data_IF_737652573738
#
_entry.id   IF_737652573738
#
_cell.length_a   1.000
_cell.length_b   1.000
_cell.length_c   1.000
_cell.angle_alpha   90.00
_cell.angle_beta   90.00
_cell.angle_gamma   90.00
#
_symmetry.space_group_name_H-M   'P 1'
#
loop_
_entity.id
_entity.type
_entity.pdbx_description
1 polymer ?
#
# COMPACT_ATOMS: atom_id res chain seq x y z
N UNK A 1 -71.79 46.87 -3.80
CA UNK A 1 -71.91 47.79 -4.76
C UNK A 1 -71.87 49.08 -4.48
N UNK A 2 -71.16 49.82 -4.26
CA UNK A 2 -70.75 51.17 -4.21
C UNK A 2 -69.48 51.90 -3.81
N UNK A 3 -68.45 51.90 -4.98
CA UNK A 3 -67.44 52.40 -5.00
C UNK A 3 -67.70 54.16 -4.87
N UNK A 4 -67.17 54.51 -3.32
CA UNK A 4 -66.96 56.14 -3.51
C UNK A 4 -66.37 56.35 -2.07
N UNK A 5 -65.08 57.24 -2.52
CA UNK A 5 -64.40 57.86 -3.41
C UNK A 5 -63.36 58.40 -3.10
N UNK A 6 -62.03 58.12 -3.60
CA UNK A 6 -60.86 58.63 -4.05
C UNK A 6 -60.77 60.20 -3.70
N UNK A 7 -60.25 60.11 -2.82
CA UNK A 7 -59.54 61.95 -2.10
C UNK A 7 -58.00 61.84 -2.62
N UNK A 8 -57.93 62.32 -3.60
CA UNK A 8 -56.56 62.68 -4.31
C UNK A 8 -55.72 63.37 -3.22
N UNK A 9 -54.34 63.09 -3.32
CA UNK A 9 -53.18 63.46 -3.19
C UNK A 9 -53.06 64.89 -2.10
N UNK A 10 -52.39 64.40 -0.74
CA UNK A 10 -51.99 65.40 -0.12
C UNK A 10 -50.24 64.99 -0.50
N UNK A 11 -49.77 65.63 -1.55
CA UNK A 11 -48.58 65.91 -1.79
C UNK A 11 -48.03 66.17 -0.31
N UNK A 12 -47.04 65.43 0.19
CA UNK A 12 -46.30 65.70 1.43
C UNK A 12 -44.99 66.19 0.78
N UNK A 13 -44.96 67.51 0.40
CA UNK A 13 -43.41 68.18 0.07
C UNK A 13 -42.73 68.60 1.17
N UNK A 14 -42.13 67.28 1.68
CA UNK A 14 -40.94 67.63 2.68
C UNK A 14 -40.09 69.04 2.45
N UNK A 15 -40.58 70.17 3.11
CA UNK A 15 -39.44 71.32 2.47
C UNK A 15 -38.35 71.20 3.18
N UNK A 16 -37.38 70.61 2.94
CA UNK A 16 -36.04 70.39 3.72
C UNK A 16 -35.51 71.64 3.73
N UNK A 17 -35.50 72.60 3.70
CA UNK A 17 -34.87 74.11 3.59
C UNK A 17 -34.71 74.48 5.15
N UNK A 18 -35.52 74.33 6.24
CA UNK A 18 -35.01 74.49 7.88
C UNK A 18 -34.79 73.88 8.80
N UNK A 19 -34.88 72.46 8.79
CA UNK A 19 -34.35 72.02 9.88
C UNK A 19 -33.39 72.22 10.43
N UNK A 20 -33.35 73.26 11.17
CA UNK A 20 -31.90 73.58 11.82
C UNK A 20 -31.65 71.98 13.20
N UNK A 21 -31.05 71.08 12.37
CA UNK A 21 -30.53 70.16 13.69
C UNK A 21 -29.83 70.56 14.81
N UNK A 22 -30.79 70.37 15.74
CA UNK A 22 -29.70 70.68 17.01
C UNK A 22 -28.32 70.01 16.69
N UNK A 23 -27.45 70.90 17.08
CA UNK A 23 -25.84 70.09 16.73
C UNK A 23 -25.38 69.40 17.96
N UNK A 24 -25.89 68.90 18.95
CA UNK A 24 -26.48 67.54 19.68
C UNK A 24 -26.93 66.61 19.03
N UNK A 25 -28.62 66.80 18.17
CA UNK A 25 -28.53 66.07 18.01
C UNK A 25 -28.03 65.01 16.78
N UNK A 26 -26.81 66.06 15.84
CA UNK A 26 -26.53 65.64 14.74
C UNK A 26 -25.30 65.09 15.29
N UNK A 27 -24.86 65.07 16.66
CA UNK A 27 -23.69 64.56 16.99
C UNK A 27 -24.18 63.21 17.37
N UNK A 28 -25.00 63.01 18.31
CA UNK A 28 -26.15 61.66 18.51
C UNK A 28 -25.73 60.34 17.06
N UNK A 29 -26.63 61.59 16.45
CA UNK A 29 -26.68 60.59 14.85
C UNK A 29 -25.55 59.76 14.70
N UNK A 30 -24.74 60.70 14.26
CA UNK A 30 -23.16 60.54 14.03
C UNK A 30 -22.39 59.39 14.60
N UNK A 31 -22.60 59.17 16.33
CA UNK A 31 -21.89 58.62 17.10
C UNK A 31 -22.59 57.50 16.74
N UNK A 32 -24.37 57.14 17.11
CA UNK A 32 -24.81 56.01 16.40
C UNK A 32 -24.73 55.06 15.16
N UNK A 33 -24.04 55.80 14.11
CA UNK A 33 -23.99 55.40 13.33
C UNK A 33 -22.18 54.74 13.14
N UNK A 34 -21.70 55.74 13.56
CA UNK A 34 -20.40 55.14 13.75
C UNK A 34 -20.23 54.03 14.80
N UNK A 35 -21.18 53.64 15.66
CA UNK A 35 -21.43 52.69 16.62
C UNK A 35 -21.87 51.68 16.10
N UNK A 36 -22.80 51.42 14.87
CA UNK A 36 -23.07 50.33 14.22
C UNK A 36 -21.84 50.19 12.98
N UNK A 37 -21.35 50.91 12.21
CA UNK A 37 -20.40 50.48 11.31
C UNK A 37 -19.14 49.61 12.18
N UNK A 38 -19.03 50.41 13.44
CA UNK A 38 -18.10 49.72 14.00
C UNK A 38 -18.39 48.08 14.73
N UNK A 39 -19.66 48.21 15.08
CA UNK A 39 -19.96 46.90 15.28
C UNK A 39 -20.40 46.06 14.42
N UNK A 40 -20.94 46.32 13.05
CA UNK A 40 -20.81 45.24 12.01
C UNK A 40 -19.57 45.26 11.69
N UNK A 41 -18.37 45.92 11.52
CA UNK A 41 -16.87 45.74 11.01
C UNK A 41 -16.34 44.70 12.15
N UNK A 42 -16.82 45.10 13.60
CA UNK A 42 -16.11 43.81 14.42
C UNK A 42 -16.78 42.35 14.23
N UNK A 43 -17.50 42.28 14.27
CA UNK A 43 -18.68 41.03 14.09
C UNK A 43 -17.90 40.24 12.55
N UNK A 44 -18.04 41.25 11.22
CA UNK A 44 -17.28 40.94 10.24
C UNK A 44 -16.17 40.44 10.47
N UNK A 45 -14.84 41.04 10.96
CA UNK A 45 -13.74 40.19 11.13
C UNK A 45 -13.74 38.75 11.99
N UNK A 46 -14.32 39.21 13.25
CA UNK A 46 -14.68 37.85 14.16
C UNK A 46 -15.16 36.63 13.64
N UNK A 47 -15.83 37.09 12.73
CA UNK A 47 -16.98 36.02 11.61
C UNK A 47 -15.59 35.44 10.87
N UNK A 48 -14.88 36.41 10.26
CA UNK A 48 -13.71 36.07 9.35
C UNK A 48 -12.29 35.24 9.72
N UNK A 49 -12.20 35.60 11.15
CA UNK A 49 -11.48 34.82 11.74
C UNK A 49 -11.82 33.40 12.58
N UNK A 50 -12.90 33.62 12.94
CA UNK A 50 -13.10 32.15 13.17
C UNK A 50 -13.55 31.31 12.22
N UNK A 51 -13.78 31.45 10.87
CA UNK A 51 -14.18 30.88 9.34
C UNK A 51 -12.35 30.42 9.16
N UNK A 52 -11.45 31.29 9.53
CA UNK A 52 -9.79 30.82 9.24
C UNK A 52 -9.78 29.76 9.92
N UNK A 53 -9.80 29.91 10.88
CA UNK A 53 -9.57 28.86 12.20
C UNK A 53 -10.28 27.64 11.52
N UNK A 54 -11.52 27.87 11.30
CA UNK A 54 -12.35 26.57 10.95
C UNK A 54 -11.61 25.35 9.82
N UNK A 55 -11.47 26.28 8.90
CA UNK A 55 -10.56 26.23 7.35
C UNK A 55 -9.47 25.53 7.94
N UNK A 56 -8.90 26.20 8.94
CA UNK A 56 -7.41 25.74 8.98
C UNK A 56 -7.65 24.20 9.85
N UNK A 57 -8.42 24.32 11.02
CA UNK A 57 -9.08 22.62 11.38
C UNK A 57 -8.96 21.39 10.36
N UNK A 58 -10.20 22.32 9.43
CA UNK A 58 -10.60 21.31 8.69
C UNK A 58 -9.67 20.65 7.56
N UNK A 59 -8.14 21.47 7.39
CA UNK A 59 -6.96 21.17 6.68
C UNK A 59 -6.84 20.25 7.32
N UNK A 60 -6.05 20.59 8.93
CA UNK A 60 -4.94 19.38 9.92
C UNK A 60 -6.02 18.53 9.61
N UNK A 61 -7.45 18.04 9.94
CA UNK A 61 -8.27 16.69 9.66
C UNK A 61 -8.39 16.57 8.99
N UNK A 62 -8.14 16.68 7.12
CA UNK A 62 -7.81 16.10 5.96
C UNK A 62 -6.69 15.16 6.18
N UNK A 63 -5.57 16.49 6.36
CA UNK A 63 -3.72 15.98 6.23
C UNK A 63 -3.99 14.92 6.75
N UNK A 64 -4.11 14.73 8.29
CA UNK A 64 -4.22 13.99 9.24
C UNK A 64 -4.92 12.37 8.85
N UNK A 65 -5.96 12.58 8.05
CA UNK A 65 -7.24 11.51 7.46
C UNK A 65 -5.96 10.81 6.26
N UNK A 66 -5.30 11.71 5.10
CA UNK A 66 -4.32 11.61 4.62
C UNK A 66 -3.24 10.67 5.08
N UNK A 67 -2.43 11.61 5.56
CA UNK A 67 -1.47 10.65 6.14
C UNK A 67 -1.54 9.69 6.71
N UNK A 68 -2.73 8.96 7.57
CA UNK A 68 -3.54 8.01 8.34
C UNK A 68 -3.64 6.81 7.06
N UNK A 69 -4.18 7.00 5.84
CA UNK A 69 -4.30 6.42 5.05
C UNK A 69 -2.90 6.03 4.27
N UNK A 70 -2.30 6.71 3.89
CA UNK A 70 -1.11 6.72 3.82
C UNK A 70 -0.19 5.71 4.26
N UNK A 71 -0.26 5.45 5.67
CA UNK A 71 0.47 4.77 6.33
C UNK A 71 -0.06 3.52 6.29
N UNK A 72 -1.19 3.29 6.42
CA UNK A 72 -2.11 2.02 6.21
C UNK A 72 -1.82 1.00 4.68
N UNK A 73 -1.75 2.19 3.71
CA UNK A 73 -1.72 1.83 2.38
C UNK A 73 0.00 0.99 2.23
N UNK A 74 0.81 2.10 2.63
CA UNK A 74 2.33 1.28 3.16
C UNK A 74 2.57 0.14 4.03
N UNK A 75 1.78 0.31 4.83
CA UNK A 75 2.45 -0.79 5.92
C UNK A 75 1.56 -2.20 5.02
N UNK A 76 0.12 -2.25 4.52
CA UNK A 76 -0.61 -2.80 3.66
C UNK A 76 0.26 -3.76 2.77
N UNK A 77 1.02 -2.62 2.22
CA UNK A 77 1.92 -3.18 0.96
C UNK A 77 3.55 -3.68 0.98
N UNK A 78 4.12 -3.03 2.57
CA UNK A 78 4.89 -4.30 3.35
C UNK A 78 4.95 -5.14 3.15
N UNK A 79 3.59 -5.91 3.51
CA UNK A 79 2.99 -7.20 4.01
C UNK A 79 2.65 -7.93 3.00
N UNK A 80 3.30 -7.19 2.05
CA UNK A 80 2.62 -7.99 0.38
C UNK A 80 3.06 -8.68 -0.14
N UNK A 81 3.41 -10.28 0.07
CA UNK A 81 4.31 -11.59 0.01
C UNK A 81 3.85 -12.64 0.20
N UNK A 82 4.50 -13.63 -0.31
CA UNK A 82 4.52 -15.14 -0.08
C UNK A 82 4.98 -15.42 1.70
N UNK A 83 4.20 -15.35 2.74
CA UNK A 83 4.53 -15.59 4.04
C UNK A 83 5.47 -17.19 4.08
N UNK A 84 5.62 -17.45 5.06
CA UNK A 84 6.39 -18.91 5.62
C UNK A 84 5.55 -19.76 5.10
N UNK A 85 4.05 -19.66 5.49
CA UNK A 85 3.32 -21.11 5.46
C UNK A 85 2.59 -21.09 3.96
N UNK A 86 2.52 -19.68 3.39
CA UNK A 86 2.24 -19.56 1.50
C UNK A 86 3.37 -20.41 1.13
N UNK A 87 4.73 -20.49 1.15
CA UNK A 87 5.75 -20.70 0.97
C UNK A 87 5.66 -21.98 0.83
N UNK A 88 5.01 -22.53 1.91
CA UNK A 88 5.46 -24.35 1.91
C UNK A 88 4.15 -24.56 0.58
N UNK A 89 3.14 -24.05 0.63
CA UNK A 89 1.88 -24.39 0.03
C UNK A 89 2.38 -24.27 -1.63
N UNK A 90 2.74 -22.90 -2.22
CA UNK A 90 3.50 -22.97 -3.15
C UNK A 90 4.47 -23.57 -3.69
N UNK A 91 5.39 -24.06 -2.98
CA UNK A 91 6.23 -25.25 -3.35
C UNK A 91 6.07 -26.31 -3.58
N UNK A 92 5.03 -26.93 -2.79
CA UNK A 92 4.60 -28.81 -2.65
C UNK A 92 4.08 -28.30 -3.93
N UNK A 93 2.89 -27.47 -4.47
CA UNK A 93 2.36 -27.33 -5.93
C UNK A 93 3.25 -26.88 -6.91
N UNK A 94 4.23 -26.23 -6.88
CA UNK A 94 4.84 -26.33 -8.21
C UNK A 94 6.01 -27.66 -8.32
N UNK A 95 6.34 -28.15 -7.24
CA UNK A 95 7.21 -29.15 -7.20
C UNK A 95 6.47 -30.76 -8.13
N UNK A 96 5.13 -30.79 -8.05
CA UNK A 96 4.08 -31.30 -7.96
C UNK A 96 4.20 -31.60 -9.71
N UNK A 97 3.85 -30.28 -10.22
CA UNK A 97 3.69 -30.01 -11.81
C UNK A 97 5.14 -30.58 -12.32
N UNK A 98 6.13 -29.87 -11.59
CA UNK A 98 7.38 -30.05 -11.94
C UNK A 98 7.60 -31.64 -12.53
N UNK A 99 7.48 -32.02 -11.44
CA UNK A 99 7.49 -33.85 -11.85
C UNK A 99 6.40 -34.71 -12.07
N UNK A 100 5.38 -33.56 -12.75
CA UNK A 100 4.44 -33.98 -13.89
C UNK A 100 5.24 -34.18 -15.16
N UNK A 101 5.80 -33.01 -15.04
CA UNK A 101 6.55 -32.98 -16.44
C UNK A 101 7.71 -33.51 -16.95
N UNK A 102 8.28 -33.92 -16.16
CA UNK A 102 9.68 -34.63 -15.81
C UNK A 102 9.26 -35.79 -16.07
N UNK A 103 8.15 -36.69 -15.95
CA UNK A 103 7.49 -37.89 -16.47
C UNK A 103 7.84 -37.97 -17.84
N UNK A 104 7.28 -36.86 -18.33
CA UNK A 104 6.58 -36.87 -19.69
C UNK A 104 8.08 -36.57 -19.96
N UNK A 105 9.21 -36.28 -19.64
CA UNK A 105 10.18 -35.93 -20.61
C UNK A 105 10.58 -34.38 -21.02
N UNK A 106 9.67 -33.79 -19.80
CA UNK A 106 10.06 -32.11 -19.73
C UNK A 106 10.47 -31.40 -18.95
N UNK A 107 11.89 -31.18 -18.71
CA UNK A 107 12.50 -30.68 -18.01
C UNK A 107 12.44 -28.99 -17.88
N UNK A 108 12.09 -28.67 -16.12
CA UNK A 108 12.37 -27.29 -16.35
C UNK A 108 13.61 -26.47 -16.64
N UNK A 109 13.47 -25.62 -17.61
CA UNK A 109 14.60 -24.87 -17.53
C UNK A 109 14.05 -23.38 -17.51
N UNK A 110 13.16 -23.17 -16.85
CA UNK A 110 12.43 -21.24 -16.71
C UNK A 110 11.77 -21.31 -15.76
N UNK A 111 12.27 -20.74 -14.94
CA UNK A 111 11.19 -20.18 -13.95
C UNK A 111 11.51 -18.98 -13.43
N UNK A 112 9.85 -18.10 -13.36
CA UNK A 112 10.22 -16.71 -12.66
C UNK A 112 9.27 -16.01 -12.13
N UNK A 113 8.87 -15.77 -10.82
CA UNK A 113 7.61 -16.07 -10.25
C UNK A 113 7.36 -14.77 -9.56
N UNK A 114 6.98 -13.25 -9.45
CA UNK A 114 6.72 -12.71 -8.68
C UNK A 114 4.76 -12.61 -7.90
N UNK A 115 4.18 -11.89 -9.06
CA UNK A 115 2.83 -12.65 -8.48
C UNK A 115 1.92 -13.18 -9.31
N UNK A 116 2.98 -13.63 -10.44
CA UNK A 116 2.42 -14.97 -11.32
C UNK A 116 4.09 -15.68 -11.61
N UNK A 117 3.74 -17.12 -12.08
CA UNK A 117 4.67 -17.76 -12.98
C UNK A 117 4.80 -17.67 -14.21
N UNK A 118 5.98 -16.99 -14.67
CA UNK A 118 6.05 -17.91 -16.70
C UNK A 118 7.13 -19.11 -16.29
N UNK A 119 6.68 -19.97 -16.92
CA UNK A 119 7.35 -21.27 -16.61
C UNK A 119 7.69 -21.58 -17.96
N UNK A 120 9.12 -22.45 -18.55
CA UNK A 120 9.51 -22.58 -19.46
C UNK A 120 10.08 -24.74 -19.50
N UNK A 121 9.84 -25.28 -19.66
CA UNK A 121 10.06 -26.24 -20.21
C UNK A 121 10.83 -26.78 -21.49
N UNK A 122 11.97 -27.47 -21.14
CA UNK A 122 12.63 -27.97 -22.37
C UNK A 122 12.35 -29.43 -22.66
N UNK A 123 12.59 -29.89 -23.73
CA UNK A 123 12.63 -31.50 -24.08
C UNK A 123 13.28 -32.30 -23.78
N UNK A 124 13.24 -32.79 -23.27
CA UNK A 124 14.97 -33.95 -22.61
C UNK A 124 15.15 -34.84 -23.60
N UNK A 125 16.45 -35.19 -23.71
CA UNK A 125 17.01 -36.48 -24.52
C UNK A 125 15.97 -37.44 -24.63
N UNK A 126 15.23 -37.91 -25.95
CA UNK A 126 15.32 -39.40 -26.57
C UNK A 126 13.13 -38.86 -26.89
N UNK A 127 12.99 -38.40 -27.98
CA UNK A 127 12.16 -39.60 -28.90
C UNK A 127 10.57 -39.41 -28.78
N UNK A 128 10.22 -39.08 -27.56
CA UNK A 128 8.32 -39.20 -28.25
C UNK A 128 8.06 -37.44 -27.92
N UNK A 129 7.27 -37.09 -28.63
CA UNK A 129 6.48 -35.21 -28.74
C UNK A 129 5.44 -35.62 -27.79
N UNK A 130 5.60 -35.13 -26.55
CA UNK A 130 4.28 -35.44 -25.72
C UNK A 130 3.69 -33.62 -25.97
N UNK A 131 2.66 -33.36 -26.27
CA UNK A 131 2.24 -31.57 -25.84
C UNK A 131 1.25 -32.09 -25.09
N UNK A 132 1.53 -31.14 -24.13
CA UNK A 132 0.71 -31.30 -22.68
C UNK A 132 0.54 -29.91 -21.97
N UNK A 133 -0.48 -30.05 -21.37
CA UNK A 133 -1.22 -28.38 -20.64
C UNK A 133 -1.04 -28.55 -19.30
N UNK A 134 -1.42 -27.54 -18.78
CA UNK A 134 -1.49 -27.30 -17.18
C UNK A 134 -2.63 -27.32 -16.69
N UNK A 135 -2.85 -28.34 -15.23
CA UNK A 135 -4.05 -27.70 -15.00
C UNK A 135 -3.80 -27.12 -13.63
N UNK A 136 -4.40 -25.45 -13.60
CA UNK A 136 -4.24 -24.72 -12.41
C UNK A 136 -5.69 -24.05 -11.93
N UNK A 137 -6.11 -24.44 -10.75
CA UNK A 137 -7.63 -23.70 -10.25
C UNK A 137 -8.63 -24.11 -11.10
N UNK A 138 -8.62 -24.81 -11.65
CA UNK A 138 -9.44 -25.34 -12.35
C UNK A 138 -9.85 -24.71 -13.75
N UNK A 139 -9.02 -24.25 -13.57
CA UNK A 139 -8.51 -23.85 -15.50
C UNK A 139 -7.46 -24.70 -16.31
N UNK A 140 -7.39 -24.73 -17.26
CA UNK A 140 -6.56 -25.71 -18.37
C UNK A 140 -6.03 -24.16 -18.84
N UNK A 141 -4.45 -24.41 -18.95
CA UNK A 141 -3.66 -23.69 -19.50
C UNK A 141 -2.56 -24.37 -20.37
N UNK A 142 -2.75 -23.68 -21.95
CA UNK A 142 -2.28 -23.72 -22.91
C UNK A 142 -0.99 -23.43 -23.02
N UNK A 143 0.41 -23.98 -23.14
CA UNK A 143 1.26 -23.72 -23.63
C UNK A 143 1.54 -22.71 -24.72
N UNK A 144 2.31 -21.62 -25.22
CA UNK A 144 2.94 -21.60 -26.59
C UNK A 144 4.14 -22.51 -26.62
N UNK A 145 3.94 -23.03 -27.67
CA UNK A 145 4.07 -24.32 -28.24
C UNK A 145 5.78 -24.28 -29.26
N UNK A 146 6.83 -24.45 -29.27
CA UNK A 146 7.96 -24.91 -29.95
C UNK A 146 8.27 -26.69 -29.95
N UNK A 147 8.95 -26.72 -30.80
CA UNK A 147 9.13 -28.39 -30.89
C UNK A 147 10.37 -28.91 -29.52
N UNK A 148 10.79 -27.78 -28.95
CA UNK A 148 11.40 -28.28 -28.24
C UNK A 148 11.29 -27.40 -26.74
N UNK A 149 10.61 -26.92 -26.84
CA UNK A 149 9.79 -25.93 -25.67
C UNK A 149 8.26 -25.93 -25.39
N UNK A 150 8.25 -26.07 -24.12
CA UNK A 150 6.72 -25.52 -23.90
C UNK A 150 6.86 -24.38 -23.02
N UNK A 151 6.08 -23.24 -23.03
CA UNK A 151 5.71 -22.15 -22.36
C UNK A 151 4.48 -21.71 -21.81
N UNK A 152 4.73 -21.47 -20.95
CA UNK A 152 3.20 -21.32 -20.08
C UNK A 152 3.80 -19.78 -19.42
N UNK A 153 2.78 -18.76 -19.52
CA UNK A 153 2.68 -17.06 -19.11
C UNK A 153 1.53 -17.24 -18.14
N UNK A 154 1.81 -16.53 -17.18
CA UNK A 154 1.23 -15.97 -15.96
C UNK A 154 0.68 -16.97 -15.33
N UNK A 155 1.26 -18.15 -15.30
CA UNK A 155 0.45 -18.72 -14.19
C UNK A 155 0.57 -18.69 -12.85
N UNK A 156 -0.86 -18.42 -12.44
CA UNK A 156 -1.77 -18.00 -10.68
C UNK A 156 -0.92 -19.57 -10.11
N UNK A 157 -0.06 -18.97 -9.69
CA UNK A 157 1.00 -19.92 -8.04
C UNK A 157 0.27 -19.43 -7.36
N UNK A 158 0.31 -18.28 -7.00
CA UNK A 158 0.70 -17.08 -5.86
C UNK A 158 -0.60 -17.20 -5.46
N UNK A 159 -1.84 -16.50 -6.28
CA UNK A 159 -3.17 -16.37 -5.67
C UNK A 159 -3.48 -16.85 -4.61
N UNK A 160 -3.70 -17.97 -4.75
CA UNK A 160 -4.14 -19.22 -3.93
C UNK A 160 -3.42 -19.65 -2.45
N UNK A 161 -2.06 -18.95 -2.49
CA UNK A 161 -1.54 -18.75 -1.10
C UNK A 161 -0.90 -17.31 -0.51
N UNK A 162 -1.44 -16.66 -1.44
CA UNK A 162 -0.77 -15.08 -0.70
C UNK A 162 -1.43 -14.76 0.61
N UNK A 163 -0.66 -14.89 1.22
CA UNK A 163 -0.80 -14.16 2.67
C UNK A 163 -2.32 -13.37 2.78
N UNK A 164 -3.11 -14.18 3.10
CA UNK A 164 -4.81 -13.61 3.34
C UNK A 164 -5.26 -12.04 4.03
N UNK A 165 -3.92 -11.92 5.14
CA UNK A 165 -3.98 -10.90 6.32
C UNK A 165 -4.16 -9.63 5.80
N UNK A 166 -4.17 -9.26 4.17
CA UNK A 166 -4.15 -7.94 3.92
C UNK A 166 -5.06 -7.25 3.10
N UNK A 167 -6.21 -8.53 2.70
CA UNK A 167 -7.54 -8.04 2.51
C UNK A 167 -8.22 -7.05 3.49
N UNK A 168 -8.57 -5.64 3.71
CA UNK A 168 -8.20 -4.91 5.29
C UNK A 168 -8.08 -5.59 6.55
N UNK A 169 -6.67 -4.93 6.67
CA UNK A 169 -6.13 -4.86 7.72
C UNK A 169 -7.21 -4.17 8.82
N UNK A 170 -7.99 -5.46 9.55
CA UNK A 170 -8.39 -4.49 10.85
C UNK A 170 -7.50 -4.38 11.90
N UNK A 171 -8.06 -3.12 12.80
CA UNK A 171 -7.13 -2.83 13.89
C UNK A 171 -6.44 -3.81 14.88
N UNK A 172 -6.98 -4.80 14.78
CA UNK A 172 -6.72 -6.53 15.57
C UNK A 172 -5.32 -7.22 14.61
N UNK A 173 -5.97 -7.37 13.28
CA UNK A 173 -5.23 -7.95 12.92
C UNK A 173 -2.93 -7.74 12.33
N UNK A 174 -3.31 -5.95 12.53
CA UNK A 174 -2.35 -5.47 12.53
C UNK A 174 -1.38 -5.67 13.86
N UNK A 175 -2.39 -5.56 15.06
CA UNK A 175 -1.30 -5.75 16.26
C UNK A 175 -0.89 -7.20 16.29
N UNK A 176 -1.52 -8.32 15.45
CA UNK A 176 -1.20 -9.01 15.51
C UNK A 176 0.30 -9.76 14.81
N UNK A 177 -0.12 -9.08 13.04
CA UNK A 177 1.15 -8.69 12.49
C UNK A 177 2.21 -8.26 13.03
N UNK A 178 1.89 -6.87 13.96
CA UNK A 178 2.94 -6.29 14.66
C UNK A 178 4.04 -7.04 15.40
N UNK A 179 3.74 -8.04 16.33
CA UNK A 179 4.71 -9.38 17.37
C UNK A 179 5.23 -9.87 15.91
N UNK A 180 4.94 -9.82 14.87
CA UNK A 180 6.21 -10.66 14.18
C UNK A 180 7.78 -9.79 13.67
N UNK A 181 7.75 -8.35 14.09
CA UNK A 181 8.61 -7.71 13.92
C UNK A 181 9.18 -7.48 14.81
N UNK A 182 10.79 -7.78 14.56
CA UNK A 182 11.79 -7.72 15.74
C UNK A 182 12.55 -6.59 15.60
N UNK A 183 13.54 -6.42 16.12
CA UNK A 183 14.84 -5.31 16.30
C UNK A 183 15.55 -5.55 14.82
N UNK A 184 15.64 -4.32 14.17
CA UNK A 184 16.90 -4.43 12.94
C UNK A 184 17.74 -5.12 13.52
N UNK A 185 18.88 -4.84 14.68
CA UNK A 185 19.99 -5.03 15.55
C UNK A 185 20.02 -6.46 15.31
N UNK A 186 18.80 -7.35 15.58
CA UNK A 186 19.01 -8.45 16.02
C UNK A 186 18.34 -9.67 14.66
N UNK A 187 17.56 -9.06 13.85
CA UNK A 187 17.01 -9.47 12.32
C UNK A 187 18.53 -9.32 11.35
N UNK A 188 19.41 -8.43 11.58
CA UNK A 188 20.63 -8.22 10.75
C UNK A 188 21.20 -9.14 10.97
N UNK A 189 21.78 -9.25 12.79
CA UNK A 189 22.51 -10.73 13.14
C UNK A 189 22.31 -11.66 12.63
N UNK A 190 21.20 -12.72 12.71
CA UNK A 190 20.22 -13.54 11.66
C UNK A 190 20.76 -13.65 10.75
N UNK A 191 20.73 -12.84 10.10
CA UNK A 191 21.20 -12.76 8.40
C UNK A 191 22.47 -12.91 7.98
N UNK A 192 23.10 -11.98 8.80
CA UNK A 192 24.97 -12.24 8.59
C UNK A 192 25.04 -13.72 9.12
N UNK A 193 24.91 -14.29 10.15
CA UNK A 193 25.10 -15.72 10.80
C UNK A 193 24.63 -16.69 9.38
N UNK A 194 23.66 -16.26 8.93
CA UNK A 194 22.81 -17.56 8.07
C UNK A 194 23.69 -17.30 6.70
N UNK A 195 24.26 -16.02 6.31
CA UNK A 195 25.55 -15.46 4.91
C UNK A 195 26.69 -16.13 5.14
N UNK A 196 27.26 -16.30 6.24
CA UNK A 196 28.49 -16.46 6.90
C UNK A 196 27.77 -18.43 6.70
N UNK A 197 27.64 -19.05 7.26
CA UNK A 197 26.97 -20.23 6.81
C UNK A 197 26.57 -20.65 5.49
N UNK A 198 26.26 -19.49 4.62
CA UNK A 198 25.51 -20.27 3.24
C UNK A 198 26.80 -19.64 2.29
N UNK A 199 27.94 -19.14 2.59
CA UNK A 199 28.68 -18.52 1.98
C UNK A 199 29.59 -19.18 1.02
N UNK A 200 29.45 -20.41 1.05
CA UNK A 200 30.25 -20.97 0.29
C UNK A 200 29.58 -22.05 -0.79
N UNK A 201 28.11 -22.14 -0.48
CA UNK A 201 26.88 -23.06 -1.52
C UNK A 201 25.89 -21.97 -2.25
N UNK A 202 26.03 -20.44 -2.00
CA UNK A 202 25.12 -19.65 -2.53
C UNK A 202 25.72 -18.48 -2.51
N UNK A 203 25.43 -17.43 -3.32
CA UNK A 203 25.59 -15.22 -3.30
C UNK A 203 24.82 -15.25 -2.51
N UNK A 204 25.27 -14.81 -1.52
CA UNK A 204 23.85 -13.87 -0.48
C UNK A 204 24.03 -12.75 -0.38
N UNK A 205 22.89 -11.26 -0.34
CA UNK A 205 23.76 -10.49 -0.56
C UNK A 205 21.82 -9.90 0.28
N UNK A 206 22.38 -9.34 1.58
CA UNK A 206 21.86 -8.54 2.83
C UNK A 206 21.61 -6.49 2.17
N UNK A 207 20.53 -6.30 1.65
CA UNK A 207 20.28 -4.78 1.86
C UNK A 207 19.61 -4.43 2.76
N UNK A 208 20.56 -3.43 3.26
CA UNK A 208 20.20 -2.60 4.58
C UNK A 208 18.82 -2.12 4.76
N UNK A 209 18.37 -2.14 5.94
CA UNK A 209 16.57 -1.99 6.42
C UNK A 209 16.70 -0.31 6.08
N UNK A 210 15.58 -0.01 5.20
CA UNK A 210 15.39 1.18 5.24
C UNK A 210 14.00 1.90 5.73
N UNK A 211 13.56 2.73 5.92
CA UNK A 211 12.34 3.50 6.94
C UNK A 211 10.73 3.42 5.73
N UNK A 212 10.06 2.46 5.99
CA UNK A 212 9.24 2.00 5.42
C UNK A 212 8.39 3.15 5.05
N UNK A 213 7.75 4.08 6.00
CA UNK A 213 7.29 5.10 5.89
C UNK A 213 8.27 6.36 6.42
N UNK A 214 7.81 7.58 6.34
CA UNK A 214 8.28 9.06 6.35
C UNK A 214 7.47 9.56 7.35
N UNK A 215 6.16 9.16 8.30
CA UNK A 215 5.33 9.81 8.78
C UNK A 215 5.42 9.62 10.64
N UNK A 216 5.93 11.15 10.70
CA UNK A 216 6.12 10.85 12.53
C UNK A 216 5.25 11.88 13.37
N UNK A 217 5.22 12.06 14.78
CA UNK A 217 4.55 12.55 15.39
C UNK A 217 3.03 12.95 15.52
N UNK A 218 2.31 11.91 15.03
CA UNK A 218 0.58 10.86 14.96
C UNK A 218 1.04 10.18 16.59
N UNK A 219 -0.03 10.16 17.43
CA UNK A 219 -0.31 9.50 18.04
C UNK A 219 -1.05 7.86 17.73
N UNK A 220 -1.46 8.07 16.20
CA UNK A 220 -2.28 6.69 15.85
C UNK A 220 -1.29 5.82 15.11
N UNK A 221 0.16 6.77 14.56
CA UNK A 221 1.36 5.40 14.04
C UNK A 221 1.87 5.13 15.16
N UNK A 222 1.61 3.50 15.42
CA UNK A 222 2.32 2.59 16.50
C UNK A 222 3.69 2.28 16.22
N UNK A 223 3.64 2.16 15.00
CA UNK A 223 5.61 1.76 14.12
C UNK A 223 5.79 2.60 13.36
N UNK A 224 6.31 4.17 13.44
CA UNK A 224 6.70 4.93 12.48
C UNK A 224 8.56 4.27 11.76
N UNK A 225 8.66 3.89 13.03
CA UNK A 225 10.79 3.33 12.83
C UNK A 225 10.37 2.09 12.24
N UNK A 226 9.53 1.00 11.60
CA UNK A 226 9.34 0.28 11.00
C UNK A 226 10.35 0.23 9.56
N UNK A 227 11.22 -0.34 9.45
CA UNK A 227 12.33 -0.57 8.33
C UNK A 227 12.15 -1.61 7.40
N UNK A 228 12.16 -1.74 6.37
CA UNK A 228 12.40 -2.69 5.20
C UNK A 228 13.48 -2.85 4.58
N UNK A 229 13.78 -3.96 4.94
CA UNK A 229 15.19 -4.38 4.25
C UNK A 229 14.90 -5.76 2.55
N UNK A 230 15.89 -6.03 2.51
CA UNK A 230 15.80 -7.30 1.35
C UNK A 230 17.08 -8.23 1.40
N UNK A 231 17.35 -9.43 0.91
CA UNK A 231 17.99 -10.59 0.68
C UNK A 231 17.32 -10.99 -0.69
N UNK A 232 19.35 -10.99 -1.62
CA UNK A 232 19.11 -11.31 -2.31
C UNK A 232 20.05 -12.70 -2.65
N UNK A 233 19.41 -13.95 -2.93
CA UNK A 233 20.31 -15.28 -2.79
C UNK A 233 20.20 -15.61 -3.67
N UNK A 234 21.44 -15.66 -4.65
CA UNK A 234 21.67 -16.53 -6.20
C UNK A 234 22.79 -17.49 -6.26
N UNK A 235 22.59 -18.04 -7.28
CA UNK A 235 23.24 -19.49 -7.54
C UNK A 235 22.51 -20.58 -6.74
N UNK A 236 21.82 -20.64 -5.86
CA UNK A 236 21.35 -21.64 -5.01
C UNK A 236 21.13 -23.30 -5.84
N UNK A 237 21.76 -24.26 -5.60
CA UNK A 237 20.80 -25.15 -6.62
C UNK A 237 19.54 -25.59 -6.38
N UNK A 238 18.77 -26.24 -7.02
CA UNK A 238 17.39 -26.52 -6.59
C UNK A 238 17.06 -27.28 -5.91
N UNK A 239 17.92 -28.32 -5.56
CA UNK A 239 17.85 -29.05 -4.41
C UNK A 239 17.54 -28.21 -2.89
N UNK A 240 18.36 -27.17 -2.78
CA UNK A 240 18.26 -26.62 -1.77
C UNK A 240 17.23 -25.46 -1.35
N UNK A 241 16.14 -25.33 -2.71
CA UNK A 241 15.35 -24.65 -2.46
C UNK A 241 14.11 -24.79 -0.92
N UNK A 242 14.52 -25.86 -0.38
CA UNK A 242 13.38 -26.40 0.70
C UNK A 242 14.17 -26.04 1.99
N UNK A 243 15.74 -25.42 2.18
CA UNK A 243 16.31 -24.40 2.82
C UNK A 243 15.93 -23.16 3.24
N UNK A 244 15.04 -22.66 1.85
CA UNK A 244 14.35 -21.22 2.43
C UNK A 244 13.51 -21.28 3.53
N UNK A 245 12.61 -22.64 3.48
CA UNK A 245 12.15 -22.92 5.08
C UNK A 245 12.79 -22.37 6.11
N UNK A 246 13.46 -22.93 6.15
CA UNK A 246 15.03 -22.53 7.44
C UNK A 246 15.23 -21.37 7.28
N UNK A 247 15.12 -20.55 6.27
CA UNK A 247 15.72 -19.13 6.02
C UNK A 247 14.75 -18.40 6.60
N UNK A 248 13.78 -18.57 6.33
CA UNK A 248 12.23 -17.39 6.24
C UNK A 248 11.71 -17.80 8.24
N UNK A 249 11.44 -16.70 8.54
CA UNK A 249 11.29 -16.75 9.72
C UNK A 249 9.80 -15.93 9.95
N UNK A 250 8.83 -15.81 10.63
CA UNK A 250 7.32 -14.93 10.25
C UNK A 250 7.48 -13.34 9.83
N UNK A 251 9.14 -12.80 9.92
CA UNK A 251 9.49 -11.66 9.87
C UNK A 251 9.40 -11.70 8.26
N UNK A 252 9.61 -12.37 7.56
CA UNK A 252 10.57 -12.29 5.73
C UNK A 252 9.12 -12.69 4.74
N UNK A 253 9.05 -12.29 3.70
CA UNK A 253 8.50 -12.61 2.45
C UNK A 253 9.36 -12.16 1.32
N UNK A 254 8.94 -13.75 0.74
CA UNK A 254 9.14 -13.54 -0.65
C UNK A 254 7.94 -13.39 -1.52
N UNK A 255 9.43 -11.97 -1.86
CA UNK A 255 8.50 -11.01 -3.31
C UNK A 255 9.03 -11.44 -5.01
N UNK A 256 10.35 -12.53 -4.65
CA UNK A 256 10.15 -12.87 -6.49
C UNK A 256 11.41 -14.45 -6.37
N UNK A 257 10.96 -15.40 -7.15
CA UNK A 257 11.84 -16.63 -7.27
C UNK A 257 12.01 -16.71 -8.21
N UNK A 258 13.22 -16.96 -9.03
CA UNK A 258 13.37 -16.89 -10.25
C UNK A 258 14.57 -18.27 -10.46
N UNK A 259 14.63 -19.32 -11.52
CA UNK A 259 15.45 -20.13 -11.96
C UNK A 259 15.41 -20.29 -13.42
N UNK A 260 17.48 -19.85 -13.49
CA UNK A 260 17.06 -20.08 -15.07
C UNK A 260 18.86 -20.60 -15.41
N UNK A 261 18.88 -21.82 -16.24
CA UNK A 261 20.59 -22.34 -16.28
C UNK A 261 20.36 -23.26 -14.74
N UNK A 262 19.63 -23.60 -14.12
CA UNK A 262 19.84 -23.97 -12.89
C UNK A 262 21.13 -23.31 -12.18
N UNK A 263 20.35 -21.96 -12.28
CA UNK A 263 20.68 -20.86 -11.32
C UNK A 263 19.54 -20.37 -10.44
N UNK A 264 19.48 -20.70 -9.07
CA UNK A 264 18.51 -19.98 -8.49
C UNK A 264 18.52 -18.25 -8.24
N UNK A 265 17.61 -18.12 -8.37
CA UNK A 265 17.50 -16.73 -7.50
C UNK A 265 16.66 -16.33 -6.90
N UNK A 266 16.43 -16.06 -5.98
CA UNK A 266 15.31 -15.26 -5.04
C UNK A 266 15.18 -13.97 -4.00
N UNK A 267 14.64 -13.24 -4.08
CA UNK A 267 14.47 -12.00 -3.22
C UNK A 267 13.79 -12.09 -1.94
N UNK A 268 13.85 -12.09 -1.06
CA UNK A 268 13.04 -11.89 0.45
C UNK A 268 13.45 -10.45 0.97
N UNK A 269 11.91 -9.83 1.17
CA UNK A 269 11.96 -8.63 1.67
C UNK A 269 11.73 -9.28 3.43
N UNK A 270 12.50 -7.95 4.47
CA UNK A 270 12.22 -8.40 5.93
C UNK A 270 12.18 -7.45 6.12
N UNK A 271 10.88 -6.91 7.56
CA UNK A 271 10.58 -6.31 8.29
C UNK A 271 11.23 -6.11 9.50
N UNK A 272 12.00 -4.91 10.22
CA UNK A 272 12.58 -4.46 11.58
C UNK A 272 12.08 -3.11 11.88
N UNK A 273 11.83 -3.06 13.05
CA UNK A 273 11.70 -1.77 13.77
C UNK A 273 13.24 -1.52 14.36
#
# INVERSE_FOLDING_TARGET
MKISSLKKGSNFSINIKNIKLDKKLLVAIIFLVLSILGGGAYLYYENEKTKKLEQARLQKIQKENSDKQTYLSDFKSAFEGLDYQALTGFYDVLRSDIDFFRVNNWLLDVMDCNVNCNLAFKRGSFDTFTYLEMNRNGAVIKPQFDQNKLQFANVDYISGFRSIYLKDLTEQERDKSENIIEQCSTKLSELYNLQLLMKEQVKFKINLPRNVTSISGYDWVKNSDIKFGSIEIENMPEKNLGLMKNIMNNSMMITSISLQNSSFKSKLNYYCY
#
